data_IF_485949643601
#
_entry.id   IF_485949643601
#
_cell.length_a   1.000
_cell.length_b   1.000
_cell.length_c   1.000
_cell.angle_alpha   90.00
_cell.angle_beta   90.00
_cell.angle_gamma   90.00
#
_symmetry.space_group_name_H-M   'P 1'
#
loop_
_entity.id
_entity.type
_entity.pdbx_description
1 polymer ?
#
# COMPACT_ATOMS: atom_id res chain seq x y z
N UNK A 1 -10.19 6.04 8.84
CA UNK A 1 -9.68 5.37 8.72
C UNK A 1 -8.50 5.19 8.93
N UNK A 2 -7.81 4.81 8.75
CA UNK A 2 -6.60 4.59 8.61
C UNK A 2 -5.85 3.75 8.81
N UNK A 3 -5.36 2.82 7.63
CA UNK A 3 -4.19 2.32 7.38
C UNK A 3 -3.25 3.44 7.11
N UNK A 4 -2.32 3.62 8.02
CA UNK A 4 -1.17 4.17 8.32
C UNK A 4 0.01 3.71 6.94
N UNK A 5 0.68 4.33 6.07
CA UNK A 5 1.91 3.88 5.40
C UNK A 5 2.79 3.04 5.99
N UNK A 6 2.89 3.13 7.62
CA UNK A 6 3.72 3.16 8.33
C UNK A 6 3.26 1.13 8.81
N UNK A 7 2.30 0.89 9.00
CA UNK A 7 1.17 -0.41 8.74
C UNK A 7 1.44 -0.97 8.05
N UNK A 8 1.18 -0.68 6.27
CA UNK A 8 1.82 -1.10 5.12
C UNK A 8 3.33 -1.18 5.10
N UNK A 9 3.81 -0.41 5.21
CA UNK A 9 5.39 -0.86 5.55
C UNK A 9 5.83 -2.51 6.51
N UNK A 10 5.07 -2.08 7.48
CA UNK A 10 5.19 -3.52 8.58
C UNK A 10 4.82 -4.91 8.32
N UNK A 11 3.72 -4.67 7.25
CA UNK A 11 3.47 -5.69 6.83
C UNK A 11 4.22 -6.30 5.82
N UNK A 12 4.62 -5.61 4.52
CA UNK A 12 5.43 -5.79 3.57
C UNK A 12 6.26 -6.51 4.42
N UNK A 13 7.57 -6.08 5.03
CA UNK A 13 8.90 -6.21 5.49
C UNK A 13 8.35 -7.61 6.16
N UNK A 14 7.56 -7.96 7.25
CA UNK A 14 7.13 -8.88 7.60
C UNK A 14 6.78 -10.50 6.60
N UNK A 15 6.92 -9.84 5.57
CA UNK A 15 6.66 -10.84 4.85
C UNK A 15 7.62 -10.88 3.98
N UNK A 16 8.59 -10.06 4.08
CA UNK A 16 10.26 -10.30 3.38
C UNK A 16 10.29 -9.65 2.09
N UNK A 17 9.32 -8.62 1.96
CA UNK A 17 8.97 -7.34 0.57
C UNK A 17 10.31 -6.71 0.88
N UNK A 18 10.84 -6.07 -0.25
CA UNK A 18 11.74 -4.76 0.10
C UNK A 18 11.02 -3.72 -0.17
N UNK A 19 10.69 -2.97 1.07
CA UNK A 19 9.61 -1.99 1.49
C UNK A 19 10.23 -0.81 2.07
N UNK A 20 11.82 -1.10 2.37
CA UNK A 20 12.61 0.01 2.67
C UNK A 20 12.14 1.47 2.04
N UNK A 21 12.52 2.71 2.41
CA UNK A 21 12.41 3.68 1.69
C UNK A 21 11.17 3.63 0.74
N UNK A 22 10.54 2.50 0.21
CA UNK A 22 9.43 2.72 -1.04
C UNK A 22 7.99 3.00 -0.42
N UNK A 23 7.33 2.98 0.61
CA UNK A 23 6.22 3.58 1.12
C UNK A 23 6.06 5.15 0.79
N UNK A 24 4.74 5.45 0.79
CA UNK A 24 4.94 6.78 0.49
C UNK A 24 4.45 7.45 2.00
N UNK A 25 4.55 8.89 2.04
CA UNK A 25 4.53 9.50 3.18
C UNK A 25 3.17 10.81 2.55
N UNK A 26 2.68 11.29 4.32
CA UNK A 26 1.66 12.21 4.00
C UNK A 26 2.41 13.45 5.02
N UNK A 27 3.67 13.74 4.53
CA UNK A 27 4.72 14.66 4.50
C UNK A 27 5.46 15.36 3.84
N UNK A 28 5.95 16.60 3.81
CA UNK A 28 6.55 16.98 2.73
C UNK A 28 7.91 16.23 2.56
N UNK A 29 8.86 16.07 4.02
CA UNK A 29 10.09 14.66 4.17
C UNK A 29 9.48 13.67 4.63
N UNK A 30 9.28 12.60 4.03
CA UNK A 30 8.94 11.17 3.99
C UNK A 30 9.45 10.57 5.21
N UNK A 31 9.08 10.48 6.38
CA UNK A 31 10.22 10.02 7.77
C UNK A 31 10.21 8.81 7.67
N UNK A 32 10.78 8.01 6.62
CA UNK A 32 11.15 6.40 6.45
C UNK A 32 12.13 6.37 7.75
N UNK A 33 13.25 6.50 8.15
CA UNK A 33 13.92 6.03 9.59
C UNK A 33 12.88 5.90 10.65
N UNK A 34 11.63 6.70 10.97
CA UNK A 34 11.18 7.10 12.28
C UNK A 34 10.02 5.44 11.26
N UNK A 35 9.53 5.59 10.76
CA UNK A 35 8.67 4.03 9.93
C UNK A 35 9.05 3.10 10.36
N UNK A 36 11.08 3.11 10.23
CA UNK A 36 10.99 2.07 9.76
C UNK A 36 11.58 1.39 11.45
N UNK A 37 11.91 2.29 11.93
CA UNK A 37 12.37 2.12 13.33
C UNK A 37 10.48 1.72 14.34
N UNK A 38 9.86 2.53 13.68
CA UNK A 38 8.55 1.59 14.69
C UNK A 38 8.71 0.26 14.21
N UNK A 39 8.79 0.42 13.18
CA UNK A 39 8.08 -1.07 12.57
C UNK A 39 8.67 -2.51 12.93
N UNK A 40 10.82 -2.46 13.26
CA UNK A 40 11.48 -2.89 14.10
C UNK A 40 11.28 -3.09 15.57
N UNK A 41 10.44 -1.59 16.02
CA UNK A 41 9.94 -2.31 17.64
C UNK A 41 8.99 -2.83 17.01
N UNK A 42 8.21 -2.91 16.38
CA UNK A 42 6.79 -3.66 16.55
C UNK A 42 6.81 -5.04 16.33
N UNK A 43 7.77 -5.55 15.59
CA UNK A 43 8.10 -7.11 15.15
C UNK A 43 9.08 -7.45 16.04
N UNK A 44 10.03 -6.61 17.02
CA UNK A 44 10.62 -7.54 18.00
C UNK A 44 9.58 -7.48 19.27
N UNK A 45 8.61 -6.78 19.75
CA UNK A 45 7.62 -7.17 20.53
C UNK A 45 6.67 -8.04 20.34
N UNK A 46 6.35 -8.19 18.91
CA UNK A 46 6.32 -9.52 18.54
C UNK A 46 6.42 -10.87 18.62
N UNK A 47 7.49 -10.71 18.78
CA UNK A 47 8.63 -11.89 18.72
C UNK A 47 9.30 -12.39 17.26
N UNK A 48 8.82 -11.63 16.25
CA UNK A 48 9.09 -11.81 15.38
C UNK A 48 10.13 -11.25 14.03
N UNK A 49 10.99 -11.98 13.83
CA UNK A 49 12.16 -11.87 12.62
C UNK A 49 11.88 -12.48 11.26
N UNK A 50 12.05 -11.17 10.46
CA UNK A 50 11.27 -11.73 8.93
C UNK A 50 12.34 -12.22 8.34
N UNK A 51 13.41 -12.37 9.19
CA UNK A 51 15.22 -13.03 8.25
C UNK A 51 14.97 -14.65 8.38
N UNK A 52 14.42 -15.01 9.16
CA UNK A 52 14.32 -16.63 10.07
C UNK A 52 13.19 -16.98 10.15
N UNK A 53 12.20 -16.78 10.34
CA UNK A 53 10.47 -16.76 10.80
C UNK A 53 9.54 -17.03 9.44
N UNK A 54 9.09 -17.90 9.16
CA UNK A 54 7.51 -18.05 8.10
C UNK A 54 7.00 -17.17 8.58
N UNK A 55 6.79 -16.43 8.28
CA UNK A 55 5.40 -15.21 8.86
C UNK A 55 4.14 -15.19 7.96
N UNK A 56 3.29 -15.37 7.84
CA UNK A 56 2.20 -15.26 7.08
C UNK A 56 1.38 -14.27 7.38
N UNK A 57 0.44 -13.44 6.17
CA UNK A 57 0.03 -12.50 6.18
C UNK A 57 -0.98 -11.79 7.40
N UNK A 58 -1.86 -13.05 8.08
CA UNK A 58 -2.41 -12.88 9.06
C UNK A 58 -1.72 -12.38 10.34
N UNK A 59 -0.40 -13.35 10.52
CA UNK A 59 0.89 -13.09 11.72
C UNK A 59 1.30 -11.52 11.33
N UNK A 60 1.51 -11.09 10.05
CA UNK A 60 2.44 -9.83 9.80
C UNK A 60 1.38 -9.11 10.05
N UNK A 61 0.33 -9.37 9.95
CA UNK A 61 -1.29 -7.93 10.49
C UNK A 61 -1.15 -7.51 11.80
N UNK A 62 -1.12 -9.05 12.68
CA UNK A 62 -1.61 -9.09 14.27
C UNK A 62 0.25 -8.24 14.55
N UNK A 63 0.67 -8.51 14.24
CA UNK A 63 1.96 -7.88 15.01
C UNK A 63 2.66 -6.37 14.71
N UNK A 64 2.05 -5.70 13.06
CA UNK A 64 2.41 -4.23 13.17
C UNK A 64 1.42 -4.14 11.58
N UNK A 65 0.27 -4.48 11.54
CA UNK A 65 -0.57 -3.75 10.22
C UNK A 65 -1.87 -3.14 11.08
N UNK A 66 -3.02 -3.16 10.56
CA UNK A 66 -4.52 -2.55 10.71
C UNK A 66 -5.09 -3.57 10.26
N UNK A 67 -6.24 -3.44 11.07
CA UNK A 67 -7.63 -4.33 10.65
C UNK A 67 -8.15 -4.15 9.34
N UNK A 68 -8.03 -2.69 8.73
CA UNK A 68 -8.40 -2.97 7.45
C UNK A 68 -7.65 -3.89 6.51
N UNK A 69 -6.48 -3.87 6.05
CA UNK A 69 -5.62 -4.64 5.55
C UNK A 69 -6.06 -5.94 5.33
N UNK A 70 -6.52 -6.82 6.18
CA UNK A 70 -6.61 -8.28 6.03
C UNK A 70 -8.19 -7.92 5.84
N UNK A 71 -8.91 -7.26 6.22
CA UNK A 71 -10.96 -6.88 5.61
C UNK A 71 -10.68 -6.78 4.29
N UNK A 72 -9.90 -5.96 3.20
CA UNK A 72 -10.09 -5.50 2.01
C UNK A 72 -9.39 -6.93 1.63
N UNK A 73 -8.28 -7.61 2.04
CA UNK A 73 -7.95 -8.65 1.28
C UNK A 73 -9.16 -9.74 1.48
N UNK A 74 -9.61 -9.97 3.18
CA UNK A 74 -11.08 -10.95 2.40
C UNK A 74 -11.92 -10.74 1.70
N UNK A 75 -11.90 -9.24 1.03
CA UNK A 75 -13.28 -9.04 0.36
C UNK A 75 -12.36 -9.33 -1.07
N UNK A 76 -11.31 -9.41 -1.35
CA UNK A 76 -10.60 -9.66 -2.49
C UNK A 76 -10.65 -11.03 -2.87
N UNK A 77 -10.36 -12.01 -2.01
CA UNK A 77 -10.20 -13.32 -1.74
C UNK A 77 -11.80 -14.00 -1.87
N UNK A 78 -12.91 -13.36 -1.20
CA UNK A 78 -14.36 -13.70 -1.25
C UNK A 78 -15.36 -13.58 -2.89
N UNK A 79 -14.12 -12.94 -3.16
CA UNK A 79 -14.59 -12.97 -4.63
C UNK A 79 -13.87 -13.59 -5.54
N UNK A 80 -12.56 -14.28 -5.09
CA UNK A 80 -12.30 -15.11 -6.42
C UNK A 80 -11.62 -15.17 -7.45
N UNK A 81 -11.34 -13.95 -8.08
CA UNK A 81 -11.24 -13.67 -9.37
C UNK A 81 -11.83 -13.49 -10.24
N UNK A 82 -13.54 -13.98 -9.73
CA UNK A 82 -14.60 -13.90 -10.61
C UNK A 82 -15.26 -12.66 -11.43
N UNK A 83 -14.53 -11.24 -10.43
CA UNK A 83 -15.15 -10.25 -11.07
C UNK A 83 -13.52 -9.06 -10.84
N UNK A 84 -13.35 -8.10 -12.03
CA UNK A 84 -12.94 -7.41 -11.95
C UNK A 84 -12.75 -6.28 -10.84
N UNK A 85 -11.15 -6.20 -10.13
CA UNK A 85 -11.41 -5.31 -8.19
C UNK A 85 -10.62 -4.21 -9.02
N UNK A 86 -11.17 -3.32 -8.32
CA UNK A 86 -10.03 -2.00 -8.47
C UNK A 86 -9.55 -1.79 -6.89
N UNK A 87 -8.79 -1.75 -6.29
CA UNK A 87 -7.79 -1.45 -5.21
C UNK A 87 -7.81 -0.04 -5.52
N UNK A 88 -8.38 0.85 -4.92
CA UNK A 88 -8.16 2.26 -5.07
C UNK A 88 -7.48 2.87 -3.83
N UNK A 89 -6.38 3.30 -4.19
CA UNK A 89 -5.20 3.50 -2.93
C UNK A 89 -3.72 3.51 -3.43
N UNK A 90 -2.76 3.78 -2.87
CA UNK A 90 -1.49 3.44 -3.05
C UNK A 90 -0.90 2.42 -2.40
N UNK A 91 0.43 2.57 -1.34
CA UNK A 91 1.18 1.81 -0.75
C UNK A 91 0.22 0.41 0.41
N UNK A 92 -0.81 0.83 0.57
CA UNK A 92 -1.72 0.09 1.26
C UNK A 92 -2.30 -0.80 0.54
N UNK A 93 -2.51 -0.54 -0.55
CA UNK A 93 -3.13 -1.48 -1.45
C UNK A 93 -2.28 -3.01 -1.93
N UNK A 94 -1.01 -2.12 -2.10
CA UNK A 94 0.13 -3.26 -2.45
C UNK A 94 0.44 -4.20 -1.15
N UNK A 95 0.28 -3.89 0.59
CA UNK A 95 0.31 -4.41 1.15
C UNK A 95 -0.91 -5.46 1.72
N UNK A 96 -2.18 -5.00 1.15
CA UNK A 96 -3.51 -5.74 0.79
C UNK A 96 -3.03 -7.01 -0.29
N UNK A 97 -2.48 -6.71 -1.28
CA UNK A 97 -2.17 -7.91 -1.85
C UNK A 97 -0.72 -8.79 -1.81
N UNK A 98 0.04 -8.15 -0.87
CA UNK A 98 0.89 -9.03 -0.23
C UNK A 98 0.36 -10.02 0.88
N UNK A 99 -0.45 -9.51 1.93
CA UNK A 99 -1.45 -10.38 2.25
C UNK A 99 -2.38 -11.39 1.51
N UNK A 100 -2.95 -11.40 0.52
CA UNK A 100 -3.44 -11.92 -0.78
C UNK A 100 -2.64 -12.94 -0.89
N UNK A 101 -1.41 -12.95 -1.46
CA UNK A 101 -0.65 -13.31 -1.85
C UNK A 101 0.43 -14.30 -0.69
N UNK A 102 0.26 -14.28 0.18
CA UNK A 102 0.79 -14.98 1.18
C UNK A 102 -0.57 -16.14 1.82
N UNK A 103 -2.08 -15.30 1.80
CA UNK A 103 -2.86 -16.57 1.93
C UNK A 103 -2.94 -17.63 0.75
N UNK A 104 -3.53 -17.34 -0.29
CA UNK A 104 -3.32 -17.65 -1.23
C UNK A 104 -2.06 -17.51 -2.46
N UNK A 105 -1.11 -18.40 -2.43
CA UNK A 105 0.07 -18.10 -3.16
C UNK A 105 0.11 -18.39 -4.66
N UNK A 106 -1.05 -19.44 -5.08
CA UNK A 106 -1.64 -19.11 -6.61
C UNK A 106 -2.94 -18.96 -6.65
N UNK A 107 -3.02 -17.31 -6.04
CA UNK A 107 -4.20 -16.35 -6.54
C UNK A 107 -3.72 -15.47 -7.74
N UNK A 108 -4.89 -15.52 -8.69
CA UNK A 108 -5.05 -14.71 -9.91
C UNK A 108 -5.07 -13.48 -9.93
N UNK A 109 -3.96 -12.82 -10.21
CA UNK A 109 -4.20 -11.12 -9.99
C UNK A 109 -4.60 -10.51 -11.51
N UNK A 110 -4.56 -11.48 -12.19
CA UNK A 110 -5.15 -10.52 -13.51
C UNK A 110 -6.37 -9.85 -13.86
N UNK A 111 -7.24 -9.86 -12.52
CA UNK A 111 -8.22 -9.37 -12.52
C UNK A 111 -8.13 -8.21 -11.67
N UNK A 112 -6.67 -8.41 -11.03
CA UNK A 112 -6.59 -6.93 -9.78
C UNK A 112 -5.85 -6.21 -10.17
N UNK A 113 -6.56 -4.63 -10.12
CA UNK A 113 -6.27 -3.54 -10.87
C UNK A 113 -6.23 -2.84 -9.25
N UNK A 114 -4.79 -1.88 -9.68
CA UNK A 114 -4.34 -0.68 -8.34
C UNK A 114 -4.70 0.94 -8.86
N UNK A 115 -5.91 1.54 -8.36
CA UNK A 115 -5.64 2.38 -8.99
C UNK A 115 -5.59 3.45 -7.98
N UNK A 116 -4.97 4.93 -8.41
CA UNK A 116 -4.05 6.01 -7.52
C UNK A 116 -4.10 7.34 -8.63
N UNK A 117 -3.45 8.11 -7.79
CA UNK A 117 -3.43 9.38 -8.74
C UNK A 117 -1.57 9.47 -8.89
N UNK A 118 -1.50 10.21 -10.24
CA UNK A 118 -0.31 10.50 -10.61
C UNK A 118 0.84 11.35 -9.61
N UNK A 119 0.25 11.80 -8.52
CA UNK A 119 1.70 12.55 -7.72
C UNK A 119 2.20 11.12 -6.30
N UNK A 120 1.19 9.88 -6.96
CA UNK A 120 1.16 9.06 -5.87
C UNK A 120 2.59 7.62 -6.55
N UNK A 121 2.09 7.42 -7.40
CA UNK A 121 3.20 7.11 -8.69
C UNK A 121 4.47 7.79 -8.52
N UNK A 122 4.22 8.94 -8.93
CA UNK A 122 5.52 9.79 -8.86
C UNK A 122 6.23 10.38 -7.94
N UNK A 123 6.12 10.05 -7.15
CA UNK A 123 6.87 10.26 -5.39
C UNK A 123 8.16 9.79 -5.84
N UNK A 124 9.18 10.69 -5.68
CA UNK A 124 10.02 10.55 -5.20
C UNK A 124 10.48 10.13 -4.54
N UNK A 125 9.94 10.05 -3.29
CA UNK A 125 9.88 9.33 -1.84
C UNK A 125 9.44 7.91 -1.88
N UNK A 126 9.02 7.25 -2.83
CA UNK A 126 8.80 6.18 -3.22
C UNK A 126 8.45 5.57 -4.06
N UNK A 127 8.18 4.18 -4.35
CA UNK A 127 8.16 3.55 -5.03
C UNK A 127 7.00 2.48 -5.34
N UNK A 128 5.63 2.71 -5.67
CA UNK A 128 4.79 1.90 -5.15
C UNK A 128 4.94 0.68 -7.06
N UNK A 129 5.60 1.28 -8.12
CA UNK A 129 5.61 0.23 -9.11
C UNK A 129 6.30 -0.79 -8.65
N UNK A 130 7.57 -1.08 -8.13
CA UNK A 130 8.46 -1.71 -7.58
C UNK A 130 7.84 -2.88 -6.56
N UNK A 131 6.54 -2.55 -5.19
CA UNK A 131 6.19 -3.06 -4.62
C UNK A 131 5.73 -4.28 -4.87
N UNK A 132 4.61 -3.44 -6.46
CA UNK A 132 3.49 -4.41 -6.49
C UNK A 132 4.44 -4.94 -8.17
N UNK A 133 5.46 -4.95 -8.09
CA UNK A 133 6.04 -5.78 -9.63
C UNK A 133 6.72 -6.80 -8.32
N UNK A 134 7.16 -7.18 -6.74
CA UNK A 134 7.83 -7.95 -6.30
C UNK A 134 6.67 -8.37 -5.65
N UNK A 135 5.22 -8.35 -5.99
CA UNK A 135 4.39 -8.90 -5.21
C UNK A 135 3.78 -9.75 -6.39
N UNK A 136 3.56 -9.63 -7.49
CA UNK A 136 3.09 -9.98 -8.70
C UNK A 136 2.95 -9.34 -10.00
N UNK A 137 3.87 -9.72 -10.91
CA UNK A 137 3.83 -9.04 -12.22
C UNK A 137 2.47 -9.15 -12.43
N UNK A 138 1.50 -9.69 -12.74
CA UNK A 138 -0.22 -9.25 -13.52
C UNK A 138 -1.06 -8.25 -12.52
N UNK A 139 -0.30 -7.60 -11.58
CA UNK A 139 -1.43 -6.48 -11.24
C UNK A 139 -0.90 -5.26 -11.71
N UNK A 140 -1.73 -4.85 -12.32
CA UNK A 140 -1.80 -3.92 -13.31
C UNK A 140 -2.18 -2.24 -12.16
N UNK A 141 -1.18 -1.66 -12.42
CA UNK A 141 -1.21 0.09 -11.54
C UNK A 141 -1.50 0.75 -12.63
N UNK A 142 -2.90 1.80 -12.20
CA UNK A 142 -3.48 2.65 -12.77
C UNK A 142 -3.23 4.20 -12.29
N UNK A 143 -2.79 4.97 -12.90
CA UNK A 143 -2.58 6.31 -12.71
C UNK A 143 -3.56 7.23 -13.08
N UNK A 144 -4.21 8.42 -12.43
CA UNK A 144 -4.76 9.39 -12.96
C UNK A 144 -4.62 10.57 -12.28
N UNK A 145 -4.62 11.25 -13.34
CA UNK A 145 -3.87 12.78 -13.09
C UNK A 145 -5.34 13.78 -12.60
N UNK A 146 -5.26 14.08 -11.37
CA UNK A 146 -6.12 15.01 -11.26
C UNK A 146 -5.77 16.85 -10.96
N UNK A 147 -4.84 16.88 -12.07
CA UNK A 147 -4.50 18.48 -12.34
C UNK A 147 -4.34 19.50 -11.25
N UNK A 148 -4.38 18.90 -10.09
CA UNK A 148 -4.46 19.83 -8.66
C UNK A 148 -3.91 21.17 -8.66
N UNK A 149 -2.61 21.17 -9.58
CA UNK A 149 -2.09 22.69 -10.00
C UNK A 149 -2.63 23.42 -10.55
N UNK A 150 -3.54 23.37 -11.17
CA UNK A 150 -4.73 24.10 -11.99
C UNK A 150 -5.98 24.69 -11.05
N UNK A 151 -5.63 24.24 -9.79
CA UNK A 151 -6.73 24.72 -8.85
C UNK A 151 -6.26 25.65 -7.99
N UNK A 152 -7.46 26.58 -7.95
CA UNK A 152 -6.97 27.92 -6.30
C UNK A 152 -7.46 27.43 -5.25
N UNK A 153 -7.46 26.16 -4.99
CA UNK A 153 -7.92 26.01 -3.86
C UNK A 153 -6.26 25.29 -2.94
N UNK A 154 -5.94 26.61 -1.69
CA UNK A 154 -4.54 26.12 -0.93
C UNK A 154 -4.77 24.58 -0.67
N UNK A 155 -5.74 23.88 -0.22
CA UNK A 155 -6.06 22.73 0.42
C UNK A 155 -5.18 21.66 -0.59
N UNK A 156 -5.71 22.19 -2.19
CA UNK A 156 -5.13 21.05 -3.55
C UNK A 156 -3.77 21.61 -3.50
N UNK A 157 -3.29 22.70 -3.13
CA UNK A 157 -1.38 22.80 -2.85
C UNK A 157 -0.67 22.50 -2.17
N UNK A 158 -1.46 22.02 -0.73
CA UNK A 158 -1.02 21.41 -0.30
C UNK A 158 -0.91 20.15 -0.28
N UNK A 159 -1.55 19.75 -1.40
CA UNK A 159 -1.48 17.99 -1.18
C UNK A 159 0.31 18.16 -2.68
N UNK A 160 0.18 18.84 -3.57
CA UNK A 160 1.32 19.15 -4.19
C UNK A 160 2.79 19.15 -3.80
N UNK A 161 2.89 19.82 -2.09
CA UNK A 161 4.10 20.16 -1.53
C UNK A 161 4.17 18.93 -0.51
N UNK A 162 3.61 18.10 -0.85
CA UNK A 162 3.72 16.58 -0.07
C UNK A 162 2.54 16.31 1.04
N UNK A 163 2.32 17.40 1.67
CA UNK A 163 1.19 17.49 2.73
C UNK A 163 0.11 16.52 2.88
N UNK A 164 -0.38 16.02 3.46
CA UNK A 164 -1.38 14.99 3.38
C UNK A 164 -1.70 14.80 2.50
N UNK A 165 -1.09 13.81 2.00
CA UNK A 165 -1.31 12.29 0.48
C UNK A 165 -2.82 11.41 0.49
N UNK A 166 -3.20 11.74 1.60
CA UNK A 166 -4.52 11.22 1.86
C UNK A 166 -5.82 11.42 0.66
N UNK A 167 -6.79 10.43 0.52
CA UNK A 167 -7.22 10.46 -0.48
C UNK A 167 -6.65 9.94 -2.38
N UNK A 168 -5.47 8.89 -1.97
CA UNK A 168 -4.58 8.38 -2.95
C UNK A 168 -6.02 7.59 -3.38
N UNK A 169 -6.89 6.92 -3.09
CA UNK A 169 -8.49 6.82 -3.38
C UNK A 169 -9.11 7.27 -4.18
N UNK A 170 -9.50 8.71 -4.56
CA UNK A 170 -9.67 9.84 -4.99
C UNK A 170 -9.23 8.90 -6.55
N UNK A 171 -7.98 8.94 -6.91
CA UNK A 171 -6.97 8.28 -8.04
C UNK A 171 -8.41 7.23 -8.70
N UNK A 172 -8.57 6.21 -7.54
CA UNK A 172 -9.53 4.77 -8.00
C UNK A 172 -10.69 4.92 -7.92
N UNK A 173 -11.31 6.25 -7.72
CA UNK A 173 -12.89 6.85 -8.04
C UNK A 173 -12.90 7.11 -9.67
N UNK A 174 -12.08 8.35 -9.68
CA UNK A 174 -11.90 8.61 -10.88
C UNK A 174 -11.56 7.98 -12.28
N UNK A 175 -10.72 7.07 -12.06
CA UNK A 175 -10.24 6.26 -13.23
C UNK A 175 -11.68 5.09 -13.61
N UNK A 176 -12.35 5.02 -12.47
CA UNK A 176 -13.66 4.32 -13.08
C UNK A 176 -14.97 5.19 -13.44
N UNK A 177 -14.60 6.73 -13.40
CA UNK A 177 -15.76 7.72 -13.75
C UNK A 177 -15.52 8.30 -15.44
#
# INVERSE_FOLDING_TARGET
>A
IAAGTTTALGVLRALGYDANAKVSGSMPHNPHDMKTKIVDEGLKNAGLNPETDNIDGLQAVGAVGDPILPAVAGFVLGADGQIPIILAGGTQMAAVCAIIKSIKPNFDFTNINLATTTYVVGDETADLLDLVKQIDEDITVHSVDPTFEESNHEGLKNYLDGFVKEGAGAGGAMFTA
#
